data_IF_476189197860
#
_entry.id   IF_476189197860
#
_cell.length_a   1.000
_cell.length_b   1.000
_cell.length_c   1.000
_cell.angle_alpha   90.00
_cell.angle_beta   90.00
_cell.angle_gamma   90.00
#
_symmetry.space_group_name_H-M   'P 1'
#
loop_
_entity.id
_entity.type
_entity.pdbx_description
1 polymer ?
#
# COMPACT_ATOMS: atom_id res chain seq x y z
N UNK A 1 -7.19 26.18 -26.95
CA UNK A 1 -5.99 26.04 -26.38
C UNK A 1 -5.62 25.42 -24.85
N UNK A 2 -4.48 24.43 -24.83
CA UNK A 2 -4.16 23.91 -23.51
C UNK A 2 -3.32 24.73 -22.87
N UNK A 3 -3.35 25.66 -22.39
CA UNK A 3 -2.57 26.79 -21.94
C UNK A 3 -1.57 25.83 -20.61
N UNK A 4 -0.44 25.11 -20.97
CA UNK A 4 1.09 24.43 -20.28
C UNK A 4 1.38 25.82 -19.63
N UNK A 5 1.55 25.28 -18.28
CA UNK A 5 2.23 26.18 -17.23
C UNK A 5 3.73 25.50 -16.82
N UNK A 6 4.66 26.45 -15.94
CA UNK A 6 5.56 25.70 -15.59
C UNK A 6 5.32 24.92 -14.31
N UNK A 7 5.33 23.80 -14.24
CA UNK A 7 4.90 22.76 -13.27
C UNK A 7 4.11 21.88 -13.45
N UNK A 8 3.36 22.54 -14.67
CA UNK A 8 2.42 20.90 -15.33
C UNK A 8 3.09 19.59 -15.96
N UNK A 9 2.05 19.12 -16.22
CA UNK A 9 2.74 17.32 -16.61
C UNK A 9 3.20 17.81 -17.64
N UNK A 10 4.28 17.64 -18.74
CA UNK A 10 4.65 17.31 -19.85
C UNK A 10 4.22 16.06 -20.28
N UNK A 11 3.68 15.50 -21.43
CA UNK A 11 3.15 14.36 -21.90
C UNK A 11 3.84 14.49 -23.52
N UNK A 12 4.66 12.90 -23.53
CA UNK A 12 5.58 13.00 -24.93
C UNK A 12 4.83 12.59 -26.04
N UNK A 13 4.98 13.22 -26.88
CA UNK A 13 3.94 13.10 -28.27
C UNK A 13 5.15 11.53 -29.04
N UNK A 14 4.05 10.68 -28.87
CA UNK A 14 4.64 9.33 -29.47
C UNK A 14 4.80 8.82 -31.08
N UNK A 15 3.53 9.45 -31.42
CA UNK A 15 3.50 9.12 -32.70
C UNK A 15 4.36 10.73 -33.81
N UNK A 16 4.79 11.64 -33.00
CA UNK A 16 5.64 12.68 -33.58
C UNK A 16 4.80 13.43 -34.68
N UNK A 17 3.16 13.72 -34.33
CA UNK A 17 2.67 14.26 -35.78
C UNK A 17 2.84 15.75 -34.81
N UNK A 18 2.97 15.98 -33.52
CA UNK A 18 3.56 17.64 -33.15
C UNK A 18 2.12 17.90 -32.07
N UNK A 19 1.24 16.94 -31.79
CA UNK A 19 0.03 16.78 -31.17
C UNK A 19 -0.35 15.99 -29.91
N UNK A 20 -0.04 15.95 -29.10
CA UNK A 20 -0.32 15.41 -27.68
C UNK A 20 -1.69 14.88 -27.67
N UNK A 21 -2.22 14.06 -27.94
CA UNK A 21 -3.38 13.49 -27.86
C UNK A 21 -4.05 11.81 -27.34
N UNK A 22 -5.11 11.07 -27.90
CA UNK A 22 -5.30 9.73 -27.06
C UNK A 22 -4.60 8.77 -28.20
N UNK A 23 -4.23 9.53 -29.17
CA UNK A 23 -3.08 8.72 -30.44
C UNK A 23 -1.89 8.55 -29.37
N UNK A 24 -1.18 9.18 -28.92
CA UNK A 24 -0.26 8.53 -28.18
C UNK A 24 -0.21 8.29 -26.67
N UNK A 25 -1.38 7.75 -26.55
CA UNK A 25 -1.91 6.73 -25.30
C UNK A 25 -0.80 5.34 -25.59
N UNK A 26 -0.05 5.00 -24.58
CA UNK A 26 0.92 3.45 -24.83
C UNK A 26 0.83 2.89 -23.74
N UNK A 27 0.35 1.56 -23.77
CA UNK A 27 0.96 0.54 -22.56
C UNK A 27 2.15 1.21 -21.91
N UNK A 28 1.74 0.89 -20.13
CA UNK A 28 2.99 1.50 -19.38
C UNK A 28 3.12 0.42 -18.12
N UNK A 29 4.11 0.32 -17.59
CA UNK A 29 4.33 -0.51 -16.38
C UNK A 29 3.66 -1.57 -16.55
N UNK A 30 3.71 -2.31 -15.15
CA UNK A 30 3.25 -3.80 -15.17
C UNK A 30 1.19 -3.53 -14.95
N UNK A 31 0.69 -4.73 -14.94
CA UNK A 31 -1.21 -4.80 -15.11
C UNK A 31 -1.50 -4.35 -13.57
N UNK A 32 -2.55 -3.60 -13.45
CA UNK A 32 -3.53 -3.63 -12.52
C UNK A 32 -3.62 -4.67 -11.40
N UNK A 33 -4.02 -5.85 -12.00
CA UNK A 33 -4.12 -7.01 -11.16
C UNK A 33 -2.50 -7.71 -11.56
N UNK A 34 -2.80 -7.87 -10.42
CA UNK A 34 -1.22 -8.87 -9.92
C UNK A 34 -0.31 -10.17 -10.71
N UNK A 35 0.27 -10.30 -11.22
CA UNK A 35 0.48 -11.04 -12.78
C UNK A 35 0.68 -12.68 -11.49
N UNK A 36 1.53 -12.13 -10.07
CA UNK A 36 2.41 -12.99 -9.74
C UNK A 36 1.15 -12.79 -8.19
N UNK A 37 0.98 -13.75 -7.35
CA UNK A 37 0.32 -14.02 -6.05
C UNK A 37 1.00 -15.36 -4.82
N UNK A 38 1.83 -15.21 -4.47
CA UNK A 38 2.50 -16.26 -3.67
C UNK A 38 2.37 -15.87 -1.76
N UNK A 39 2.34 -17.09 -1.70
CA UNK A 39 2.04 -17.51 -0.24
C UNK A 39 2.99 -18.41 0.40
N UNK A 40 3.52 -18.01 1.83
CA UNK A 40 4.62 -19.30 2.41
C UNK A 40 4.14 -19.41 3.81
N UNK A 41 4.46 -20.40 4.18
CA UNK A 41 4.28 -20.48 5.58
C UNK A 41 5.17 -21.37 6.70
N UNK A 42 6.05 -21.07 7.20
CA UNK A 42 6.80 -22.28 8.16
C UNK A 42 5.91 -22.80 9.46
N UNK A 43 5.75 -23.76 10.01
CA UNK A 43 5.47 -23.64 11.17
C UNK A 43 6.60 -24.86 12.59
N UNK A 44 6.58 -24.74 13.74
CA UNK A 44 7.52 -25.37 14.57
C UNK A 44 7.17 -25.36 15.93
N UNK A 45 7.03 -26.51 16.25
CA UNK A 45 7.19 -26.49 17.46
C UNK A 45 8.18 -27.79 18.37
N UNK A 46 8.48 -27.55 19.73
CA UNK A 46 9.71 -28.02 20.37
C UNK A 46 9.38 -27.58 22.51
N UNK A 47 9.50 -29.17 22.76
CA UNK A 47 9.14 -28.54 24.62
C UNK A 47 8.08 -27.77 24.73
N UNK A 48 6.87 -27.66 24.16
CA UNK A 48 5.94 -27.55 24.41
C UNK A 48 5.39 -25.37 24.13
N UNK A 49 6.76 -25.42 23.18
CA UNK A 49 6.45 -23.71 22.39
C UNK A 49 6.06 -24.39 21.13
N UNK A 50 4.94 -23.39 20.31
CA UNK A 50 4.68 -24.05 18.96
C UNK A 50 5.19 -22.04 18.71
N UNK A 51 5.28 -22.18 17.21
CA UNK A 51 5.22 -20.91 16.51
C UNK A 51 5.04 -21.23 15.18
N UNK A 52 4.51 -20.31 14.60
CA UNK A 52 3.75 -20.25 13.32
C UNK A 52 4.59 -19.12 12.91
N UNK A 53 3.77 -18.89 11.16
CA UNK A 53 4.28 -17.35 10.30
C UNK A 53 3.81 -18.17 9.13
N UNK A 54 2.85 -16.74 8.72
CA UNK A 54 2.06 -17.40 7.12
C UNK A 54 2.55 -15.73 6.37
N UNK A 55 3.17 -15.57 5.85
CA UNK A 55 3.36 -14.69 4.26
C UNK A 55 2.47 -14.87 3.31
N UNK A 56 1.88 -13.77 3.11
CA UNK A 56 1.45 -13.17 1.48
C UNK A 56 1.83 -12.15 0.90
N UNK A 57 1.94 -12.21 -0.46
CA UNK A 57 2.40 -11.06 -1.20
C UNK A 57 1.59 -11.28 -2.68
N UNK A 58 1.95 -9.93 -3.56
CA UNK A 58 1.47 -10.29 -4.91
C UNK A 58 2.93 -9.63 -5.28
N UNK A 59 3.33 -9.47 -6.58
CA UNK A 59 4.18 -9.17 -7.39
C UNK A 59 3.61 -8.54 -9.06
N UNK A 60 4.52 -7.76 -9.95
CA UNK A 60 4.47 -7.71 -10.62
C UNK A 60 2.60 -7.22 -11.08
N UNK A 61 3.05 -5.89 -9.98
CA UNK A 61 1.27 -5.31 -10.01
C UNK A 61 1.84 -3.82 -10.19
N UNK A 62 0.92 -2.97 -11.00
CA UNK A 62 1.25 -1.58 -10.43
C UNK A 62 -0.40 -1.05 -10.17
N UNK A 63 -0.30 0.28 -9.59
CA UNK A 63 -1.55 1.23 -9.52
C UNK A 63 -1.16 2.53 -10.13
N UNK A 64 -2.21 3.47 -10.23
CA UNK A 64 -2.35 4.62 -10.28
C UNK A 64 -3.09 5.34 -9.10
N UNK A 65 -2.03 6.08 -9.12
CA UNK A 65 -2.23 7.47 -8.02
C UNK A 65 -3.83 7.99 -8.76
N UNK A 66 -4.66 8.28 -8.22
CA UNK A 66 -6.31 8.85 -8.91
C UNK A 66 -5.76 10.32 -8.40
N UNK A 67 -5.29 11.53 -9.14
CA UNK A 67 -5.22 12.77 -8.61
C UNK A 67 -6.47 13.62 -8.32
N UNK A 68 -7.57 13.13 -9.49
CA UNK A 68 -8.85 14.22 -9.13
C UNK A 68 -9.41 13.68 -7.57
N UNK A 69 -9.20 12.33 -7.17
CA UNK A 69 -9.81 11.94 -5.68
C UNK A 69 -9.48 13.01 -4.47
N UNK A 70 -7.63 13.26 -4.73
CA UNK A 70 -6.65 13.65 -3.94
C UNK A 70 -5.94 15.21 -3.82
N UNK A 71 -6.94 15.81 -5.17
CA UNK A 71 -6.53 17.20 -5.78
C UNK A 71 -6.51 18.17 -4.29
N UNK A 72 -5.58 18.99 -3.76
CA UNK A 72 -5.66 19.80 -2.99
C UNK A 72 -6.58 21.11 -3.22
N UNK A 73 -7.12 21.81 -2.76
CA UNK A 73 -8.01 22.51 -2.71
C UNK A 73 -8.74 22.73 -3.41
N UNK A 74 -9.31 21.56 -4.44
CA UNK A 74 -10.45 21.20 -5.49
C UNK A 74 -11.33 21.28 -4.70
N UNK A 75 -12.87 21.79 -5.05
CA UNK A 75 -14.15 21.07 -3.76
C UNK A 75 -13.65 21.36 -2.06
N UNK A 76 -13.31 22.52 -1.97
CA UNK A 76 -13.05 23.19 -0.78
C UNK A 76 -12.41 21.67 0.28
N UNK A 77 -11.40 21.02 -0.42
CA UNK A 77 -10.61 20.00 0.50
C UNK A 77 -9.28 20.23 0.80
N UNK A 78 -8.77 20.07 1.98
CA UNK A 78 -7.37 20.15 2.12
C UNK A 78 -6.33 19.53 1.85
N UNK A 79 -4.92 20.10 1.48
CA UNK A 79 -3.97 19.33 1.20
C UNK A 79 -3.34 17.92 2.30
N UNK A 80 -2.91 16.92 1.58
CA UNK A 80 -2.46 16.17 2.64
C UNK A 80 -0.88 16.65 2.46
N UNK A 81 -0.30 16.13 4.19
CA UNK A 81 1.05 16.88 4.15
C UNK A 81 2.26 16.26 3.25
N UNK A 82 1.62 14.98 2.66
CA UNK A 82 2.87 14.38 1.40
C UNK A 82 2.64 15.30 0.33
N UNK A 83 1.62 16.27 -0.25
CA UNK A 83 1.53 17.30 -1.18
C UNK A 83 1.94 18.34 -1.03
N UNK A 84 2.06 18.87 0.37
CA UNK A 84 2.10 19.97 0.78
C UNK A 84 3.84 20.31 0.86
N UNK A 85 4.10 19.21 1.45
CA UNK A 85 6.11 18.78 1.49
C UNK A 85 6.70 18.72 0.38
N UNK A 86 5.50 18.19 -0.77
CA UNK A 86 6.30 17.57 -1.94
C UNK A 86 6.01 17.53 -2.97
N UNK A 87 5.64 19.24 -3.36
CA UNK A 87 4.63 20.18 -5.11
C UNK A 87 5.64 20.61 -5.47
N UNK A 88 6.18 20.64 -6.86
CA UNK A 88 6.32 21.93 -7.68
C UNK A 88 5.86 22.58 -7.42
N UNK A 89 7.04 23.57 -7.10
CA UNK A 89 7.50 25.22 -7.03
C UNK A 89 7.89 25.83 -7.91
N UNK A 90 7.68 27.52 -7.65
CA UNK A 90 9.03 28.64 -8.59
C UNK A 90 9.94 28.48 -7.95
N UNK A 91 9.81 28.31 -6.62
CA UNK A 91 10.54 28.84 -5.24
C UNK A 91 12.08 27.13 -5.35
N UNK A 92 10.91 25.84 -5.67
CA UNK A 92 11.88 24.63 -6.27
C UNK A 92 11.55 23.96 -6.98
N UNK A 93 11.46 23.84 -8.19
CA UNK A 93 11.31 23.48 -9.12
C UNK A 93 11.95 22.04 -9.30
N UNK A 94 11.41 20.91 -8.71
CA UNK A 94 11.50 19.68 -8.63
C UNK A 94 10.76 19.26 -9.57
N UNK A 95 11.52 18.48 -10.85
CA UNK A 95 10.71 17.29 -11.71
C UNK A 95 10.57 16.54 -11.53
N UNK A 96 10.79 15.84 -9.87
CA UNK A 96 10.57 14.81 -9.20
C UNK A 96 9.74 14.60 -7.84
N UNK A 97 8.98 15.72 -7.84
CA UNK A 97 8.51 16.14 -6.89
C UNK A 97 6.74 15.37 -7.02
N UNK A 98 6.53 15.01 -5.70
CA UNK A 98 5.18 13.72 -5.90
C UNK A 98 4.21 14.54 -6.54
N UNK A 99 3.59 15.88 -6.28
CA UNK A 99 2.77 16.85 -6.94
C UNK A 99 3.37 17.63 -7.92
N UNK A 100 2.57 17.89 -8.92
CA UNK A 100 2.84 19.00 -10.02
C UNK A 100 2.58 20.51 -9.12
N UNK A 101 2.00 21.25 -9.86
CA UNK A 101 2.10 22.51 -9.64
C UNK A 101 0.86 22.50 -8.72
N UNK A 102 0.56 23.44 -7.46
CA UNK A 102 -0.68 23.89 -6.77
C UNK A 102 -1.68 24.62 -7.28
N UNK A 103 -3.09 23.88 -7.02
CA UNK A 103 -4.12 24.72 -8.00
C UNK A 103 -5.57 24.71 -7.01
N UNK A 104 -5.94 26.04 -7.23
CA UNK A 104 -7.52 25.69 -6.10
C UNK A 104 -8.05 25.13 -7.46
N UNK A 105 -8.41 24.91 -9.05
CA UNK A 105 -9.02 24.14 -9.45
C UNK A 105 -8.39 23.29 -10.30
N UNK A 106 -9.41 21.93 -10.69
CA UNK A 106 -8.66 21.31 -11.58
C UNK A 106 -8.00 21.40 -12.84
N UNK A 107 -6.71 20.73 -12.93
CA UNK A 107 -5.89 20.79 -13.73
C UNK A 107 -6.22 19.47 -14.56
N UNK A 108 -7.07 19.29 -16.10
CA UNK A 108 -7.36 18.17 -16.25
C UNK A 108 -5.89 18.05 -17.43
N UNK A 109 -5.19 18.60 -17.52
CA UNK A 109 -3.92 18.09 -18.11
C UNK A 109 -2.85 17.31 -16.90
N UNK A 110 -2.87 17.68 -15.79
CA UNK A 110 -2.18 16.97 -14.56
C UNK A 110 -2.61 15.86 -13.87
N UNK A 111 -4.18 15.18 -14.78
CA UNK A 111 -5.13 14.87 -13.75
C UNK A 111 -4.88 13.19 -14.99
N UNK A 112 -4.31 13.31 -15.77
CA UNK A 112 -4.26 12.09 -17.23
C UNK A 112 -3.50 10.64 -16.42
N UNK A 113 -4.05 9.60 -16.51
CA UNK A 113 -3.51 8.69 -16.78
C UNK A 113 -2.15 8.69 -16.77
N UNK A 114 -0.96 8.52 -15.95
CA UNK A 114 0.25 8.50 -17.01
C UNK A 114 1.21 7.93 -16.14
N UNK A 115 2.45 7.74 -16.18
CA UNK A 115 3.64 7.44 -15.73
C UNK A 115 4.20 8.44 -14.14
N UNK A 116 3.31 9.48 -14.45
CA UNK A 116 3.63 10.29 -13.04
C UNK A 116 3.05 9.55 -11.91
N UNK A 117 1.53 9.44 -12.26
CA UNK A 117 1.15 8.67 -11.08
C UNK A 117 0.78 7.35 -10.98
N UNK A 118 1.54 6.45 -11.74
CA UNK A 118 2.30 4.90 -11.58
C UNK A 118 2.86 4.77 -10.64
N UNK A 119 2.57 4.16 -9.70
CA UNK A 119 3.11 2.76 -8.38
C UNK A 119 3.11 1.57 -8.48
N UNK A 120 4.57 1.43 -8.23
CA UNK A 120 4.52 -0.20 -8.09
C UNK A 120 3.78 -0.72 -7.03
N UNK A 121 2.73 -2.02 -7.16
CA UNK A 121 1.92 -2.62 -6.35
C UNK A 121 2.19 -3.65 -5.86
N UNK A 122 3.57 -4.13 -5.66
CA UNK A 122 4.23 -5.40 -5.47
C UNK A 122 4.47 -4.70 -4.08
N UNK A 123 4.14 -5.73 -2.93
CA UNK A 123 4.09 -6.13 -1.22
C UNK A 123 3.73 -7.33 -1.02
N UNK A 124 4.20 -7.34 0.18
CA UNK A 124 4.41 -8.98 1.00
C UNK A 124 4.08 -8.45 2.50
N UNK A 125 2.99 -8.84 3.06
CA UNK A 125 2.25 -9.38 3.76
C UNK A 125 2.60 -10.37 5.11
N UNK A 126 2.82 -10.42 6.63
CA UNK A 126 2.86 -11.09 7.36
C UNK A 126 1.81 -11.12 7.86
N UNK A 127 0.67 -12.17 7.21
CA UNK A 127 -1.11 -12.21 7.58
C UNK A 127 -1.02 -12.89 8.94
N UNK A 128 0.00 -13.67 9.58
CA UNK A 128 -0.22 -14.80 10.66
C UNK A 128 1.52 -14.79 11.17
N UNK A 129 1.70 -14.11 12.30
CA UNK A 129 2.75 -14.60 13.26
C UNK A 129 2.05 -15.28 14.67
N UNK A 130 2.18 -16.77 15.38
CA UNK A 130 1.69 -16.83 16.00
C UNK A 130 2.60 -17.60 17.02
N UNK A 131 2.93 -17.24 18.26
CA UNK A 131 3.67 -17.76 19.62
C UNK A 131 3.31 -18.43 20.59
N UNK A 132 2.58 -19.25 21.28
CA UNK A 132 2.29 -20.19 21.64
C UNK A 132 3.33 -20.87 22.65
N UNK A 133 2.60 -21.09 24.06
CA UNK A 133 3.14 -22.71 24.97
C UNK A 133 2.09 -23.15 25.13
N UNK A 134 1.81 -24.31 25.45
CA UNK A 134 1.34 -25.15 26.42
C UNK A 134 2.07 -26.04 27.51
N UNK A 135 1.59 -25.66 28.79
CA UNK A 135 1.69 -26.20 30.01
C UNK A 135 1.65 -27.76 29.73
N UNK A 136 3.08 -28.39 30.35
CA UNK A 136 3.12 -29.66 30.47
C UNK A 136 2.08 -30.35 31.38
N UNK A 137 1.36 -31.34 31.43
CA UNK A 137 0.39 -31.64 32.19
C UNK A 137 0.92 -32.31 33.37
N UNK A 138 0.91 -31.49 34.77
CA UNK A 138 1.52 -31.99 35.78
C UNK A 138 0.23 -32.77 36.78
N UNK A 139 0.61 -34.07 37.41
CA UNK A 139 -0.07 -34.77 38.28
C UNK A 139 -0.87 -33.81 39.65
N UNK A 140 -0.02 -32.63 39.58
CA UNK A 140 0.08 -32.01 41.04
C UNK A 140 -0.15 -30.47 40.61
N UNK A 141 -1.01 -29.63 41.06
CA UNK A 141 -0.96 -28.24 40.94
C UNK A 141 -2.20 -27.46 39.96
N UNK A 142 -1.80 -26.43 40.21
CA UNK A 142 -3.13 -25.67 39.33
C UNK A 142 -3.99 -25.94 38.58
N UNK A 143 -3.29 -26.25 37.37
CA UNK A 143 -3.42 -26.99 35.88
C UNK A 143 -3.53 -28.42 36.24
N UNK A 144 -3.73 -29.14 36.87
CA UNK A 144 -3.68 -30.54 37.02
C UNK A 144 -4.70 -31.28 35.91
N UNK A 145 -4.43 -31.89 35.26
CA UNK A 145 -5.50 -32.48 34.39
C UNK A 145 -5.42 -31.44 32.92
N UNK A 146 -5.58 -30.67 32.71
CA UNK A 146 -5.94 -28.97 32.44
C UNK A 146 -4.69 -29.13 31.15
N UNK A 147 -4.69 -29.38 29.86
CA UNK A 147 -4.11 -28.68 28.82
C UNK A 147 -4.29 -27.69 28.65
N UNK A 148 -3.41 -26.45 29.35
CA UNK A 148 -3.50 -25.21 28.43
C UNK A 148 -2.46 -24.48 28.39
N UNK A 149 -2.97 -23.59 26.92
CA UNK A 149 -1.97 -22.62 26.12
C UNK A 149 -2.22 -21.65 26.39
N UNK A 150 -1.16 -20.70 26.58
CA UNK A 150 -0.89 -19.41 26.11
C UNK A 150 -0.81 -18.81 24.77
N UNK A 151 -1.08 -17.57 23.64
CA UNK A 151 -0.88 -17.42 22.90
C UNK A 151 -0.81 -16.06 22.36
N UNK A 152 0.23 -15.60 21.32
CA UNK A 152 0.26 -14.03 20.99
C UNK A 152 -0.13 -14.47 19.32
N UNK A 153 -0.52 -13.44 18.48
CA UNK A 153 -0.80 -13.48 17.43
C UNK A 153 -0.78 -11.77 16.69
N UNK A 154 0.10 -11.79 15.22
CA UNK A 154 -0.22 -10.50 14.90
C UNK A 154 -0.17 -10.42 13.90
N UNK A 155 -0.03 -9.45 12.78
CA UNK A 155 0.03 -9.05 11.20
C UNK A 155 0.88 -7.46 11.36
N UNK A 156 1.94 -7.99 10.26
CA UNK A 156 2.25 -6.65 9.67
C UNK A 156 2.27 -6.81 8.12
N UNK A 157 2.27 -5.38 7.39
CA UNK A 157 2.75 -5.35 6.26
C UNK A 157 3.55 -4.53 5.16
N UNK A 158 4.53 -5.25 4.71
CA UNK A 158 5.73 -4.26 3.83
C UNK A 158 5.77 -4.27 2.66
N UNK A 159 5.38 -3.12 1.66
CA UNK A 159 5.27 -2.56 0.73
C UNK A 159 6.40 -1.87 0.30
N UNK A 160 7.08 -1.45 -1.06
CA UNK A 160 7.49 -0.22 -1.43
C UNK A 160 6.71 0.91 -1.44
N UNK A 161 5.38 1.31 -1.33
CA UNK A 161 4.74 2.36 -1.20
C UNK A 161 4.35 2.52 0.36
N UNK A 162 4.64 3.63 0.49
CA UNK A 162 4.57 4.04 2.07
C UNK A 162 3.54 5.21 2.49
N UNK A 163 3.10 5.65 1.51
CA UNK A 163 1.88 6.74 2.06
C UNK A 163 0.25 5.97 2.63
N UNK A 164 0.09 4.52 1.79
CA UNK A 164 -1.13 4.18 2.33
C UNK A 164 -0.63 2.78 2.03
N UNK A 165 -1.72 1.74 2.20
CA UNK A 165 -1.71 0.00 1.97
C UNK A 165 -1.86 0.39 0.45
N UNK A 166 -1.33 -0.34 -0.02
CA UNK A 166 -1.58 -0.55 -1.58
C UNK A 166 -2.48 -1.18 -2.56
N UNK A 167 -3.48 -2.17 -1.45
CA UNK A 167 -4.69 -2.39 -1.38
C UNK A 167 -6.16 -1.76 -1.60
N UNK A 168 -5.47 -0.62 -1.13
CA UNK A 168 -6.57 0.68 -1.07
C UNK A 168 -6.94 1.55 -2.10
N UNK A 169 -6.30 1.04 -3.08
CA UNK A 169 -6.19 1.61 -4.51
C UNK A 169 -5.07 3.16 -4.44
N UNK A 170 -6.05 3.84 -5.35
CA UNK A 170 -4.88 5.05 -6.33
C UNK A 170 -5.31 6.41 -5.09
N UNK A 171 -6.47 6.35 -4.46
CA UNK A 171 -6.81 7.55 -3.64
C UNK A 171 -6.46 7.12 -2.08
N UNK A 172 -6.32 6.16 -1.31
CA UNK A 172 -5.79 5.99 -0.16
C UNK A 172 -6.98 6.30 0.89
N UNK A 173 -8.12 6.69 0.34
CA UNK A 173 -9.00 6.91 0.76
C UNK A 173 -10.34 5.89 1.96
N UNK A 174 -10.25 4.91 1.62
CA UNK A 174 -10.66 3.42 1.55
C UNK A 174 -10.08 3.28 3.16
N UNK A 175 -11.12 2.42 3.82
CA UNK A 175 -10.79 2.31 4.99
C UNK A 175 -9.38 1.09 5.17
N UNK A 176 -8.45 1.80 5.88
CA UNK A 176 -7.49 1.36 6.68
C UNK A 176 -7.17 -0.38 6.69
N UNK A 177 -6.39 -1.09 6.08
CA UNK A 177 -6.41 -2.70 6.89
C UNK A 177 -5.91 -2.46 8.06
N UNK A 178 -6.68 -3.14 9.09
CA UNK A 178 -6.19 -3.13 10.43
C UNK A 178 -4.97 -3.78 10.85
N UNK A 179 -4.17 -3.28 12.33
CA UNK A 179 -3.32 -4.07 12.90
C UNK A 179 -3.89 -4.80 14.33
N UNK A 180 -3.79 -5.87 13.72
CA UNK A 180 -4.63 -6.67 14.94
C UNK A 180 -3.69 -7.40 15.81
N UNK A 181 -3.37 -7.21 17.18
CA UNK A 181 -2.43 -8.07 18.14
C UNK A 181 -3.43 -9.27 18.91
N UNK A 182 -3.40 -10.34 19.57
CA UNK A 182 -4.53 -10.72 20.29
C UNK A 182 -3.32 -11.76 21.38
N UNK A 183 -3.86 -11.66 22.38
CA UNK A 183 -3.62 -12.98 23.32
C UNK A 183 -4.55 -13.91 23.76
N UNK A 184 -4.20 -15.18 23.75
CA UNK A 184 -4.88 -15.93 24.09
C UNK A 184 -4.99 -17.03 24.63
N UNK A 185 -6.25 -17.72 25.67
CA UNK A 185 -5.57 -18.42 26.10
C UNK A 185 -7.32 -19.52 25.96
N UNK A 186 -6.44 -20.96 25.83
CA UNK A 186 -7.46 -22.02 25.55
C UNK A 186 -6.50 -23.03 26.36
N UNK A 187 -7.86 -23.49 27.23
CA UNK A 187 -8.11 -24.99 28.46
C UNK A 187 -9.02 -25.90 27.92
N UNK A 188 -8.35 -27.02 27.70
CA UNK A 188 -8.86 -28.23 27.39
C UNK A 188 -9.19 -29.19 28.53
N UNK A 189 -10.13 -29.61 29.02
CA UNK A 189 -10.37 -30.56 30.19
C UNK A 189 -11.28 -31.55 29.60
#
# INVERSE_FOLDING_TARGET
ANSYMPGDIKYTDINNDGVVNELDRVPIGKPTVPEIVYGFGLSASYKGYDFSVFMQGVARASFFINPNDISPFVNERNALNVIADNHWSINNPDPNAFWPRLSTYSIANNEQQSTWWQRDGDFMRLKNVEIGYTFPDKETGLFSGLNTRIYFTGLLTFSKFDLWDTEMGGNGLGYPPQKVYNIGLQVNF
#
